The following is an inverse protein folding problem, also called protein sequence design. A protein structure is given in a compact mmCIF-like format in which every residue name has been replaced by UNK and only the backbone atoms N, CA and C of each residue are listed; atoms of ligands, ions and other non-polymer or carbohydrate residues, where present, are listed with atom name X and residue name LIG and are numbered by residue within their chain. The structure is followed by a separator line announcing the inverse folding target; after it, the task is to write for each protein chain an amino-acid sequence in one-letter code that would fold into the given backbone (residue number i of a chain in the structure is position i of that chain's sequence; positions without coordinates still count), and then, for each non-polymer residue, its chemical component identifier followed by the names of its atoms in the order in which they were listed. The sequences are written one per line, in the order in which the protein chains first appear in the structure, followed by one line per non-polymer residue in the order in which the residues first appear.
data_IF_564017933293
#
_entry.id   IF_564017933293
#
_cell.length_a   1.000
_cell.length_b   1.000
_cell.length_c   1.000
_cell.angle_alpha   90.00
_cell.angle_beta   90.00
_cell.angle_gamma   90.00
#
_symmetry.space_group_name_H-M   'P 1'
#
loop_
_entity.id
_entity.type
_entity.pdbx_description
1 polymer ?
#
# COMPACT_ATOMS: atom_id res chain seq x y z
N UNK A 1 -1.22 -17.35 3.27
CA UNK A 1 0.08 -18.19 3.82
C UNK A 1 1.14 -18.45 4.81
N UNK A 2 0.52 -17.37 5.71
CA UNK A 2 1.38 -17.82 7.08
C UNK A 2 0.45 -18.44 7.51
N UNK A 3 -0.65 -18.60 7.83
CA UNK A 3 -1.84 -19.59 8.25
C UNK A 3 -1.70 -21.18 7.90
N UNK A 4 -1.56 -21.50 6.12
CA UNK A 4 -1.29 -22.46 5.95
C UNK A 4 0.05 -22.81 6.42
N UNK A 5 1.31 -22.22 6.58
CA UNK A 5 2.68 -22.63 6.78
C UNK A 5 2.23 -23.01 8.46
N UNK A 6 1.62 -22.40 9.26
CA UNK A 6 1.41 -22.92 10.71
C UNK A 6 0.69 -24.13 10.87
N UNK A 7 -0.37 -24.70 9.42
CA UNK A 7 -0.78 -25.76 9.76
C UNK A 7 -0.10 -26.65 9.51
N UNK A 8 0.87 -26.58 8.62
CA UNK A 8 2.03 -27.79 8.06
C UNK A 8 2.88 -28.09 9.48
N UNK A 9 3.23 -27.02 10.20
CA UNK A 9 4.21 -27.21 11.16
C UNK A 9 2.99 -28.15 12.78
N UNK A 10 1.73 -27.86 12.72
CA UNK A 10 1.11 -28.35 13.72
C UNK A 10 0.59 -29.45 13.39
N UNK A 11 -0.07 -29.73 12.32
CA UNK A 11 0.23 -31.43 11.96
C UNK A 11 1.78 -32.23 11.85
N UNK A 12 2.71 -31.59 11.47
CA UNK A 12 4.05 -32.09 11.50
C UNK A 12 4.31 -32.49 13.04
N UNK A 13 4.00 -31.17 13.71
CA UNK A 13 4.34 -31.83 15.59
C UNK A 13 3.47 -32.61 15.98
N UNK A 14 1.96 -32.35 15.56
CA UNK A 14 1.31 -34.15 15.98
C UNK A 14 1.98 -35.30 15.16
N UNK A 15 1.77 -34.67 14.20
CA UNK A 15 2.79 -36.41 13.81
C UNK A 15 4.19 -36.98 14.21
N UNK A 16 4.48 -35.93 14.55
CA UNK A 16 5.99 -36.39 15.04
C UNK A 16 5.55 -37.15 16.75
N UNK A 17 5.16 -36.95 17.19
CA UNK A 17 4.16 -37.43 18.56
C UNK A 17 3.31 -38.68 18.44
N UNK A 18 3.06 -39.13 17.17
CA UNK A 18 2.40 -40.13 16.92
C UNK A 18 0.90 -39.91 17.17
N UNK A 19 0.25 -38.53 17.14
CA UNK A 19 -0.81 -38.24 17.26
C UNK A 19 -1.59 -38.13 16.36
N UNK A 20 -3.16 -38.51 16.12
CA UNK A 20 -4.14 -37.68 15.06
C UNK A 20 -4.59 -36.66 15.48
N UNK A 21 -4.72 -36.17 16.69
CA UNK A 21 -5.35 -35.03 17.09
C UNK A 21 -4.06 -33.98 17.03
N UNK A 22 -4.32 -32.41 16.76
CA UNK A 22 -3.30 -31.74 17.09
C UNK A 22 -4.18 -30.87 18.28
N UNK A 23 -2.89 -30.58 19.77
CA UNK A 23 -3.71 -30.34 20.68
C UNK A 23 -3.05 -28.48 20.59
N UNK A 24 -3.33 -28.09 21.58
CA UNK A 24 -3.15 -26.21 22.03
C UNK A 24 -1.58 -26.01 21.74
N UNK A 25 -0.92 -27.28 22.58
CA UNK A 25 0.89 -26.91 22.79
C UNK A 25 1.58 -27.26 21.49
N UNK A 26 0.87 -28.06 20.21
CA UNK A 26 1.43 -28.01 19.06
C UNK A 26 1.18 -26.98 18.38
N UNK A 27 0.09 -26.29 18.70
CA UNK A 27 -0.23 -24.69 17.94
C UNK A 27 0.71 -24.16 18.60
N UNK A 28 1.16 -23.78 19.89
CA UNK A 28 2.15 -22.99 20.44
C UNK A 28 4.21 -23.07 20.01
N UNK A 29 3.95 -24.57 19.58
CA UNK A 29 5.29 -25.00 19.42
C UNK A 29 5.88 -24.68 17.83
N UNK A 30 4.41 -24.79 17.23
CA UNK A 30 4.10 -24.66 15.46
C UNK A 30 4.41 -23.13 15.37
N UNK A 31 3.99 -21.94 16.05
CA UNK A 31 4.04 -20.66 16.62
C UNK A 31 5.56 -20.26 16.63
N UNK A 32 6.14 -21.19 17.23
CA UNK A 32 7.74 -20.68 17.58
C UNK A 32 8.40 -21.38 16.28
N UNK A 33 8.33 -22.08 15.46
CA UNK A 33 8.59 -22.52 14.04
C UNK A 33 9.20 -21.07 13.47
N UNK A 34 7.74 -20.57 13.09
CA UNK A 34 7.49 -19.53 12.31
C UNK A 34 7.26 -17.92 12.94
N UNK A 35 7.76 -17.88 14.33
CA UNK A 35 7.82 -16.42 14.52
C UNK A 35 9.35 -15.74 13.82
N UNK A 36 10.01 -16.03 13.23
CA UNK A 36 10.97 -15.34 12.67
C UNK A 36 10.26 -15.06 11.50
N UNK A 37 9.03 -15.81 10.72
CA UNK A 37 8.44 -15.13 9.89
C UNK A 37 7.82 -14.19 10.11
N UNK A 38 7.11 -14.48 11.53
CA UNK A 38 6.31 -13.27 11.93
C UNK A 38 7.10 -12.16 12.08
N UNK A 39 7.90 -12.19 12.64
CA UNK A 39 8.95 -10.64 13.54
C UNK A 39 9.77 -10.22 12.24
N UNK A 40 9.69 -10.69 11.23
CA UNK A 40 10.09 -10.57 9.65
C UNK A 40 9.04 -9.64 9.06
N UNK A 41 7.73 -9.87 9.02
CA UNK A 41 6.11 -8.88 8.49
C UNK A 41 6.79 -8.40 9.93
N UNK A 42 6.23 -8.49 11.14
CA UNK A 42 6.13 -7.26 11.72
C UNK A 42 7.37 -5.99 11.88
N UNK A 43 8.61 -6.39 11.52
CA UNK A 43 9.67 -5.36 11.35
C UNK A 43 9.44 -4.67 9.96
N UNK A 44 9.44 -5.54 9.50
CA UNK A 44 9.52 -4.88 7.81
C UNK A 44 8.19 -4.85 6.81
N UNK A 45 7.25 -4.90 7.55
CA UNK A 45 5.84 -4.54 7.36
C UNK A 45 5.51 -3.01 7.92
N UNK A 46 5.91 -2.64 9.21
CA UNK A 46 5.83 -1.36 10.03
C UNK A 46 6.66 -0.56 8.77
N UNK A 47 7.52 -0.96 8.52
CA UNK A 47 8.79 0.12 6.92
C UNK A 47 7.93 -0.63 5.54
N UNK A 48 6.62 -0.69 5.52
CA UNK A 48 6.37 -0.47 4.10
C UNK A 48 5.99 0.85 4.38
N UNK A 49 6.45 1.69 3.42
CA UNK A 49 6.85 2.74 3.00
C UNK A 49 5.22 3.52 2.63
N UNK A 50 4.76 4.64 2.94
CA UNK A 50 3.43 5.24 2.59
C UNK A 50 3.04 4.57 1.28
N UNK A 51 1.67 4.30 1.87
CA UNK A 51 0.73 3.48 0.67
C UNK A 51 0.79 4.28 -0.51
N UNK A 52 1.88 3.50 -1.70
CA UNK A 52 2.02 4.20 -2.92
C UNK A 52 0.45 4.64 -3.27
N UNK A 53 0.76 6.29 -3.75
CA UNK A 53 -0.63 6.64 -3.98
C UNK A 53 -0.75 6.22 -5.59
N UNK A 54 -0.70 5.17 -6.20
CA UNK A 54 -0.46 4.52 -7.60
C UNK A 54 -1.92 4.63 -8.07
N UNK A 55 -2.62 4.54 -7.74
CA UNK A 55 -4.46 4.45 -8.48
C UNK A 55 -4.65 5.96 -8.95
N UNK A 56 -5.33 5.67 -10.60
CA UNK A 56 -5.54 7.29 -10.59
C UNK A 56 -6.54 8.20 -10.06
N UNK A 57 -7.14 7.31 -9.40
CA UNK A 57 -8.47 7.58 -8.30
C UNK A 57 -7.89 8.25 -6.99
N UNK A 58 -7.05 7.32 -6.48
CA UNK A 58 -6.44 8.21 -5.05
C UNK A 58 -5.59 9.57 -5.45
N UNK A 59 -4.78 9.47 -6.51
CA UNK A 59 -3.81 10.88 -7.11
C UNK A 59 -4.85 12.01 -7.71
N UNK A 60 -5.95 11.64 -8.12
CA UNK A 60 -7.40 12.76 -8.59
C UNK A 60 -7.54 12.99 -7.75
N UNK A 61 -8.49 12.61 -6.44
CA UNK A 61 -8.64 13.06 -5.10
C UNK A 61 -8.38 13.88 -4.43
N UNK A 62 -6.91 13.39 -3.96
CA UNK A 62 -5.62 14.55 -3.81
C UNK A 62 -5.55 15.89 -4.26
N UNK A 63 -5.55 16.05 -5.64
CA UNK A 63 -5.98 16.90 -6.47
C UNK A 63 -7.47 17.94 -6.71
N UNK A 64 -8.20 16.87 -6.01
CA UNK A 64 -9.41 17.46 -5.63
C UNK A 64 -9.35 18.23 -4.53
N UNK A 65 -8.91 17.47 -3.92
CA UNK A 65 -9.14 18.00 -2.18
C UNK A 65 -8.06 19.46 -2.30
N UNK A 66 -6.65 19.78 -2.69
CA UNK A 66 -5.74 20.93 -3.04
C UNK A 66 -6.08 22.14 -3.41
N UNK A 67 -7.09 21.87 -4.58
CA UNK A 67 -7.64 22.57 -6.15
C UNK A 67 -8.44 22.92 -6.42
N UNK A 68 -9.88 22.23 -5.72
CA UNK A 68 -11.03 22.70 -6.10
C UNK A 68 -11.66 24.46 -5.68
N UNK A 69 -12.03 24.64 -6.87
CA UNK A 69 -12.29 26.00 -6.99
C UNK A 69 -11.39 27.08 -7.24
N UNK A 70 -9.79 26.77 -7.57
CA UNK A 70 -8.50 27.21 -7.66
C UNK A 70 -8.14 27.23 -8.66
N UNK A 71 -7.69 27.90 -10.05
CA UNK A 71 -6.76 28.11 -11.09
C UNK A 71 -5.57 26.99 -10.56
N UNK A 72 -5.01 26.48 -11.13
CA UNK A 72 -3.41 26.20 -11.09
C UNK A 72 -2.78 25.84 -12.42
N UNK A 73 -1.42 25.55 -12.26
CA UNK A 73 -0.96 25.50 -13.31
C UNK A 73 -0.51 23.30 -13.46
N UNK A 74 0.16 23.44 -14.88
CA UNK A 74 1.23 22.20 -14.67
C UNK A 74 2.51 22.14 -13.19
N UNK A 75 3.45 23.35 -13.23
CA UNK A 75 4.32 23.15 -11.76
C UNK A 75 3.71 23.39 -10.84
N UNK A 76 2.67 23.53 -10.55
CA UNK A 76 1.92 23.89 -9.28
C UNK A 76 1.37 22.22 -9.00
N UNK A 77 1.19 21.43 -10.01
CA UNK A 77 0.87 20.45 -9.50
C UNK A 77 2.09 18.80 -9.34
N UNK A 78 3.21 19.31 -10.09
CA UNK A 78 4.37 18.34 -10.25
C UNK A 78 5.03 18.87 -8.24
N UNK A 79 4.87 20.36 -8.14
CA UNK A 79 5.46 20.89 -6.80
C UNK A 79 4.63 20.21 -5.94
N UNK A 80 3.56 19.93 -5.72
CA UNK A 80 2.45 19.15 -4.59
C UNK A 80 2.88 17.85 -5.02
N UNK A 81 3.12 17.21 -5.75
CA UNK A 81 3.51 15.94 -6.20
C UNK A 81 4.93 15.66 -5.13
N UNK A 82 5.67 16.69 -5.57
CA UNK A 82 6.97 16.18 -4.98
C UNK A 82 7.18 16.65 -3.72
N UNK A 83 6.26 17.42 -3.08
CA UNK A 83 6.08 17.74 -1.25
C UNK A 83 5.00 16.79 -0.69
N UNK A 84 4.13 15.99 -1.63
CA UNK A 84 3.60 14.69 -0.87
C UNK A 84 4.51 13.34 -1.03
N UNK A 85 5.89 13.74 -1.38
CA UNK A 85 6.75 12.41 -2.29
C UNK A 85 6.00 11.21 -2.37
N UNK A 86 5.23 11.89 -3.71
CA UNK A 86 4.26 11.04 -4.57
C UNK A 86 5.24 11.09 -6.28
N UNK A 87 5.86 10.07 -6.45
CA UNK A 87 6.59 9.89 -7.54
C UNK A 87 5.64 9.95 -8.88
N UNK A 88 5.70 10.52 -9.47
CA UNK A 88 4.97 10.23 -10.93
C UNK A 88 5.59 10.84 -11.66
N UNK A 89 5.70 10.36 -13.25
CA UNK A 89 6.20 11.06 -14.48
C UNK A 89 5.26 12.17 -15.10
N UNK A 90 6.61 12.59 -15.99
CA UNK A 90 5.42 13.86 -16.83
C UNK A 90 4.55 13.83 -17.32
N UNK A 91 3.82 12.37 -18.14
CA UNK A 91 2.95 11.68 -19.03
C UNK A 91 2.25 11.53 -17.77
N UNK A 92 2.11 11.16 -16.65
CA UNK A 92 0.93 10.57 -15.09
C UNK A 92 0.71 12.28 -14.94
N UNK A 93 1.08 13.22 -14.69
CA UNK A 93 0.41 14.70 -14.34
C UNK A 93 0.01 14.78 -15.76
N UNK A 94 0.48 15.28 -16.74
CA UNK A 94 -0.69 15.33 -18.10
C UNK A 94 -1.64 14.37 -18.06
N UNK A 95 -1.81 13.59 -17.98
CA UNK A 95 -3.13 12.47 -17.66
C UNK A 95 -4.06 12.88 -16.27
N UNK A 96 -3.03 13.33 -15.21
CA UNK A 96 -4.30 13.67 -14.45
C UNK A 96 -4.97 15.33 -14.91
N UNK A 97 -4.13 16.28 -15.23
CA UNK A 97 -4.79 17.29 -15.91
C UNK A 97 -5.56 17.37 -16.95
N UNK A 98 -6.02 16.29 -17.77
CA UNK A 98 -6.51 16.00 -18.58
C UNK A 98 -8.29 15.63 -18.04
N UNK A 99 -8.41 15.42 -16.64
CA UNK A 99 -9.89 15.14 -15.99
C UNK A 99 -10.26 17.03 -15.35
N UNK A 100 -9.07 17.66 -15.33
CA UNK A 100 -9.12 18.81 -14.96
C UNK A 100 -9.91 19.86 -16.17
N UNK A 101 -10.44 20.90 -15.90
CA UNK A 101 -11.25 21.38 -16.82
C UNK A 101 -10.33 22.71 -17.52
N UNK A 102 -10.00 22.89 -18.81
CA UNK A 102 -9.04 23.76 -18.85
C UNK A 102 -9.25 25.27 -19.13
N UNK A 103 -8.85 26.33 -18.33
CA UNK A 103 -9.78 27.47 -18.73
C UNK A 103 -8.82 28.09 -19.65
N UNK A 104 -7.32 28.39 -19.62
CA UNK A 104 -7.00 28.80 -20.53
C UNK A 104 -5.86 28.29 -21.18
N UNK A 105 -4.66 28.57 -21.59
CA UNK A 105 -3.55 27.92 -22.38
C UNK A 105 -2.39 27.61 -20.78
N UNK A 106 -2.45 26.15 -20.47
CA UNK A 106 -1.58 25.98 -19.48
C UNK A 106 -2.13 26.06 -17.87
N UNK A 107 -3.45 26.52 -18.06
CA UNK A 107 -3.89 26.78 -16.76
C UNK A 107 -5.17 25.85 -16.61
N UNK A 108 -5.33 25.12 -15.31
CA UNK A 108 -6.50 24.00 -15.25
C UNK A 108 -7.67 24.39 -13.76
N UNK A 109 -8.70 24.19 -14.17
CA UNK A 109 -9.15 24.48 -12.76
C UNK A 109 -10.28 22.81 -12.29
N UNK A 110 -10.59 22.42 -11.32
CA UNK A 110 -11.75 21.79 -10.79
C UNK A 110 -12.43 21.83 -10.30
N UNK A 111 -13.55 22.10 -10.74
CA UNK A 111 -14.95 22.04 -10.42
C UNK A 111 -15.78 21.20 -9.56
#
# INVERSE_FOLDING_TARGET
RLAVSAQKYVKAVASINLRTHARISDVDEAFRFIQTKVDFLKNHLINIKPRKVNSAEDRWQLLEEEFTGKEFKRKEVIAFYEEKKILVNSKTVDRDLLKASKVRQGVYRII
#
